data_IF_068353688816
#
_entry.id   IF_068353688816
#
_cell.length_a   1.000
_cell.length_b   1.000
_cell.length_c   1.000
_cell.angle_alpha   90.00
_cell.angle_beta   90.00
_cell.angle_gamma   90.00
#
_symmetry.space_group_name_H-M   'P 1'
#
loop_
_entity.id
_entity.type
_entity.pdbx_description
1 polymer ?
#
# COMPACT_ATOMS: atom_id res chain seq x y z
N UNK A 1 -5.35 19.38 -15.93
CA UNK A 1 -5.39 19.07 -14.43
C UNK A 1 -5.01 17.90 -14.74
N UNK A 2 -4.15 17.84 -13.38
CA UNK A 2 -3.54 16.57 -13.00
C UNK A 2 -4.37 15.46 -12.39
N UNK A 3 -5.05 14.23 -13.38
CA UNK A 3 -5.97 13.58 -12.32
C UNK A 3 -5.85 12.38 -11.88
N UNK A 4 -6.11 12.35 -10.53
CA UNK A 4 -5.56 10.95 -10.08
C UNK A 4 -5.74 9.96 -10.42
N UNK A 5 -4.99 8.95 -10.17
CA UNK A 5 -4.94 7.72 -11.07
C UNK A 5 -4.04 6.24 -10.24
N UNK A 6 -4.59 5.51 -9.88
CA UNK A 6 -3.72 4.02 -9.58
C UNK A 6 -2.21 4.50 -9.94
N UNK A 7 -0.94 4.13 -9.72
CA UNK A 7 0.13 4.40 -10.49
C UNK A 7 0.55 2.73 -10.07
N UNK A 8 -0.07 1.90 -11.12
CA UNK A 8 0.88 0.54 -11.42
C UNK A 8 1.58 0.33 -12.26
N UNK A 9 2.27 -0.28 -12.41
CA UNK A 9 2.97 -0.62 -13.95
C UNK A 9 2.74 -1.45 -14.84
N UNK A 10 2.57 -0.78 -15.78
CA UNK A 10 1.59 -1.64 -16.97
C UNK A 10 2.94 -2.16 -17.67
N UNK A 11 2.82 -3.69 -18.22
CA UNK A 11 3.51 -4.41 -19.04
C UNK A 11 3.93 -4.95 -18.37
N UNK A 12 4.96 -5.97 -19.64
CA UNK A 12 5.65 -7.26 -18.99
C UNK A 12 6.78 -6.99 -18.86
N UNK A 13 7.50 -5.70 -18.66
CA UNK A 13 8.77 -4.81 -18.99
C UNK A 13 9.14 -4.50 -17.36
N UNK A 14 8.18 -4.22 -16.98
CA UNK A 14 8.46 -3.29 -15.37
C UNK A 14 8.01 -4.62 -14.23
N UNK A 15 8.69 -5.07 -13.87
CA UNK A 15 8.55 -6.51 -12.80
C UNK A 15 8.28 -5.43 -11.68
N UNK A 16 6.75 -5.41 -11.15
CA UNK A 16 6.24 -4.95 -9.77
C UNK A 16 6.59 -5.51 -8.94
N UNK A 17 7.15 -5.69 -7.38
CA UNK A 17 7.09 -6.42 -6.86
C UNK A 17 6.71 -6.13 -5.22
N UNK A 18 6.02 -5.06 -5.30
CA UNK A 18 5.73 -4.08 -3.99
C UNK A 18 4.72 -2.59 -4.32
N UNK A 19 2.79 -3.12 -4.19
CA UNK A 19 2.43 -1.81 -3.79
C UNK A 19 1.85 -1.54 -2.62
N UNK A 20 2.34 -0.34 -2.35
CA UNK A 20 1.74 0.48 -1.66
C UNK A 20 0.21 0.55 -1.69
N UNK A 21 -0.64 0.85 -0.50
CA UNK A 21 -2.20 0.51 -0.73
C UNK A 21 -2.12 1.62 0.56
N UNK A 22 -2.90 2.86 -0.05
CA UNK A 22 -3.73 4.27 0.88
C UNK A 22 -5.32 3.56 0.88
N UNK A 23 -5.95 4.50 1.93
CA UNK A 23 -7.30 4.75 2.15
C UNK A 23 -7.63 5.38 1.14
N UNK A 24 -7.89 6.22 0.73
CA UNK A 24 -8.05 7.29 -0.13
C UNK A 24 -7.01 8.30 -0.05
N UNK A 25 -7.04 9.06 -1.73
CA UNK A 25 -6.29 9.97 -1.60
C UNK A 25 -6.84 11.50 -0.93
N UNK A 26 -5.41 12.27 -0.67
CA UNK A 26 -5.46 13.25 0.12
C UNK A 26 -6.37 14.51 -1.07
N UNK A 27 -6.82 15.54 -0.86
CA UNK A 27 -7.09 16.48 -2.07
C UNK A 27 -5.89 17.21 -2.17
N UNK A 28 -4.38 17.33 -1.72
CA UNK A 28 -3.51 17.19 -2.42
C UNK A 28 -2.83 16.44 -2.96
N UNK A 29 -3.20 15.31 -3.21
CA UNK A 29 -2.94 13.71 -3.97
C UNK A 29 -3.43 13.81 -5.14
N UNK A 30 -5.16 14.19 -4.64
CA UNK A 30 -5.84 14.34 -6.36
C UNK A 30 -5.51 15.41 -6.73
N UNK A 31 -5.22 16.56 -6.81
CA UNK A 31 -5.14 17.71 -7.34
C UNK A 31 -2.90 17.30 -8.02
N UNK A 32 -2.80 16.99 -7.36
CA UNK A 32 -0.81 17.20 -7.56
C UNK A 32 -0.79 15.49 -8.52
N UNK A 33 -1.51 14.43 -8.15
CA UNK A 33 -1.40 13.18 -8.93
C UNK A 33 -0.73 12.65 -8.29
N UNK A 34 0.56 12.74 -7.27
CA UNK A 34 1.30 12.02 -6.26
C UNK A 34 0.74 11.36 -5.05
N UNK A 35 1.26 9.95 -4.86
CA UNK A 35 0.59 9.25 -3.74
C UNK A 35 1.24 9.79 -2.14
N UNK A 36 0.37 9.96 -1.33
CA UNK A 36 0.95 10.66 0.26
C UNK A 36 1.66 11.93 -0.01
N UNK A 37 0.86 12.93 -0.82
CA UNK A 37 1.72 14.04 -0.87
C UNK A 37 1.30 15.32 0.07
N UNK A 38 0.42 14.49 0.96
CA UNK A 38 -0.14 16.31 2.17
C UNK A 38 1.00 16.29 2.74
N UNK A 39 1.23 17.41 3.31
CA UNK A 39 2.53 17.83 3.89
C UNK A 39 2.56 17.26 5.24
N UNK A 40 1.38 17.01 5.66
CA UNK A 40 1.48 16.00 7.27
C UNK A 40 1.93 14.69 7.34
N UNK A 41 1.60 14.22 5.93
CA UNK A 41 2.16 13.02 5.58
C UNK A 41 3.50 12.85 5.76
N UNK A 42 3.64 11.29 6.61
CA UNK A 42 4.98 11.16 6.92
C UNK A 42 5.46 9.65 6.09
N UNK A 43 5.04 9.38 5.28
CA UNK A 43 5.05 8.02 4.32
C UNK A 43 6.42 8.10 3.51
N UNK A 44 6.63 9.43 3.17
CA UNK A 44 8.12 9.50 2.48
C UNK A 44 8.88 9.63 3.25
N UNK A 45 8.96 9.98 4.41
CA UNK A 45 10.24 10.15 5.63
C UNK A 45 10.51 8.69 6.06
N UNK A 46 9.41 8.15 6.39
CA UNK A 46 9.32 7.37 6.57
C UNK A 46 9.84 5.67 5.79
N UNK A 47 9.65 5.80 4.53
CA UNK A 47 10.65 4.63 3.83
C UNK A 47 11.99 5.16 3.76
N UNK A 48 12.46 6.65 3.53
CA UNK A 48 13.59 6.97 3.50
C UNK A 48 14.27 6.68 4.86
N UNK A 49 13.73 6.60 6.07
CA UNK A 49 14.54 6.16 7.54
C UNK A 49 14.75 5.08 7.87
N UNK A 50 13.38 3.93 6.90
CA UNK A 50 13.82 2.48 6.85
C UNK A 50 15.09 2.34 5.32
N UNK A 51 15.74 2.91 5.06
CA UNK A 51 16.27 2.93 3.68
C UNK A 51 16.01 2.48 2.40
N UNK A 52 14.25 2.31 2.70
CA UNK A 52 13.97 1.71 1.56
C UNK A 52 14.13 3.01 -0.03
N UNK A 53 14.29 3.82 0.15
CA UNK A 53 14.02 4.96 -0.73
C UNK A 53 15.36 5.96 -0.36
N UNK A 54 16.23 6.72 -1.17
CA UNK A 54 16.72 7.58 -0.90
C UNK A 54 15.61 9.31 -1.40
N UNK A 55 16.09 10.63 -1.00
CA UNK A 55 16.01 11.78 -1.42
C UNK A 55 14.16 11.71 -1.35
N UNK A 56 14.06 11.29 -0.70
CA UNK A 56 12.17 11.07 -0.37
C UNK A 56 11.20 12.12 -0.92
N UNK A 57 10.35 12.18 -1.48
CA UNK A 57 9.36 13.21 -1.40
C UNK A 57 8.18 12.34 -2.13
N UNK A 58 7.19 12.90 -2.56
CA UNK A 58 5.87 12.47 -2.85
C UNK A 58 5.99 12.47 -4.81
N UNK A 59 7.22 13.05 -5.43
CA UNK A 59 7.32 12.84 -6.74
C UNK A 59 7.75 11.59 -7.29
N UNK A 60 8.70 10.82 -6.14
CA UNK A 60 9.58 9.74 -6.23
C UNK A 60 8.55 8.74 -7.00
N UNK A 61 7.24 8.99 -6.05
CA UNK A 61 6.26 7.57 -6.70
C UNK A 61 6.48 7.17 -8.26
N UNK A 62 6.53 8.47 -9.08
CA UNK A 62 6.51 8.21 -10.23
C UNK A 62 7.69 7.34 -10.67
N UNK A 63 8.94 7.93 -10.48
CA UNK A 63 10.40 6.68 -10.29
C UNK A 63 10.48 5.94 -9.63
N UNK A 64 9.89 5.47 -9.08
CA UNK A 64 9.32 4.12 -8.02
C UNK A 64 8.45 3.16 -9.03
N UNK A 65 7.65 3.71 -9.59
CA UNK A 65 7.00 3.05 -10.48
C UNK A 65 7.54 2.35 -12.35
N UNK A 66 8.52 3.43 -12.40
CA UNK A 66 9.09 3.30 -13.45
C UNK A 66 10.39 2.71 -13.64
N UNK A 67 11.03 2.45 -12.58
CA UNK A 67 12.37 2.24 -12.54
C UNK A 67 12.66 0.79 -11.21
N UNK A 68 11.92 1.50 -10.35
CA UNK A 68 11.92 0.28 -8.90
C UNK A 68 10.98 -0.57 -8.47
N UNK A 69 10.43 -1.60 -9.63
CA UNK A 69 9.37 -2.01 -9.09
C UNK A 69 8.06 -1.85 -7.96
N UNK A 70 7.60 -0.50 -7.67
CA UNK A 70 6.72 -0.34 -6.89
C UNK A 70 5.51 0.16 -7.53
N UNK A 71 4.26 0.08 -6.88
CA UNK A 71 3.19 0.33 -7.14
C UNK A 71 2.19 1.34 -6.13
N UNK A 72 1.61 1.69 -6.71
CA UNK A 72 0.71 2.78 -5.83
C UNK A 72 -0.59 3.03 -6.35
N UNK A 73 -1.49 2.67 -4.92
CA UNK A 73 -2.95 3.01 -5.30
C UNK A 73 -3.90 3.09 -3.69
N UNK A 74 -4.88 3.43 -3.81
CA UNK A 74 -6.05 3.67 -2.83
C UNK A 74 -7.26 2.37 -2.95
N UNK A 75 -7.59 1.95 -1.46
CA UNK A 75 -8.90 1.12 -1.63
C UNK A 75 -9.97 1.78 -2.24
N UNK A 76 -10.04 3.22 -1.99
CA UNK A 76 -11.18 3.95 -2.76
C UNK A 76 -10.60 5.43 -3.36
N UNK A 77 -11.20 5.33 -4.28
CA UNK A 77 -10.65 6.53 -5.27
C UNK A 77 -11.56 7.60 -5.15
N UNK A 78 -12.32 8.07 -4.12
CA UNK A 78 -12.81 9.19 -3.58
C UNK A 78 -11.82 10.28 -3.02
N UNK A 79 -11.54 11.57 -3.27
CA UNK A 79 -10.84 12.69 -2.45
C UNK A 79 -11.08 12.81 -1.24
N UNK A 80 -10.52 12.95 -0.24
CA UNK A 80 -10.69 13.38 1.18
C UNK A 80 -9.74 13.36 2.19
N UNK A 81 -9.37 14.47 2.80
CA UNK A 81 -8.41 14.39 4.18
C UNK A 81 -8.29 14.02 5.28
N UNK A 82 -10.27 14.07 5.55
CA UNK A 82 -10.26 12.66 6.64
C UNK A 82 -10.41 11.26 6.46
N UNK A 83 -9.85 10.27 6.77
CA UNK A 83 -10.77 8.99 6.60
C UNK A 83 -11.74 8.69 7.29
N UNK A 84 -12.47 9.29 8.52
CA UNK A 84 -13.31 9.46 9.29
C UNK A 84 -14.93 9.61 8.05
N UNK A 85 -14.54 10.34 7.05
CA UNK A 85 -15.86 10.76 6.03
C UNK A 85 -16.01 9.69 5.17
N UNK A 86 -15.16 8.56 5.05
CA UNK A 86 -15.71 7.39 4.58
C UNK A 86 -16.39 6.72 5.51
N UNK A 87 -17.52 6.24 5.29
CA UNK A 87 -18.56 5.22 5.70
C UNK A 87 -17.92 4.15 5.39
N UNK A 88 -18.15 2.84 6.73
CA UNK A 88 -18.02 1.91 6.68
C UNK A 88 -19.04 0.97 5.82
N UNK A 89 -20.11 1.22 5.04
CA UNK A 89 -20.83 1.14 4.35
C UNK A 89 -19.92 1.71 2.48
N UNK A 90 -19.58 3.05 2.32
CA UNK A 90 -18.54 3.15 1.35
C UNK A 90 -17.83 1.91 1.29
N UNK A 91 -16.41 1.81 1.86
CA UNK A 91 -15.29 1.14 2.07
C UNK A 91 -15.90 -0.88 1.94
N UNK A 92 -17.45 -1.13 2.69
CA UNK A 92 -17.95 -2.40 1.95
C UNK A 92 -18.32 -2.40 0.44
N UNK A 93 -18.59 -1.50 0.10
CA UNK A 93 -19.14 -1.02 -1.56
C UNK A 93 -17.46 -1.02 -2.11
N UNK A 94 -16.76 -0.70 -1.99
CA UNK A 94 -15.49 -0.32 -2.53
C UNK A 94 -14.55 -1.74 -2.77
N UNK A 95 -15.12 -2.24 -1.31
CA UNK A 95 -13.76 -3.80 -1.82
C UNK A 95 -14.18 -4.54 -2.51
N UNK A 96 -15.20 -4.92 -3.09
CA UNK A 96 -15.01 -5.60 -4.50
C UNK A 96 -14.46 -5.07 -5.98
N UNK A 97 -14.69 -3.92 -5.65
CA UNK A 97 -14.22 -2.96 -6.91
C UNK A 97 -12.32 -3.15 -6.75
N UNK A 98 -11.80 -2.81 -5.25
CA UNK A 98 -10.61 -3.07 -5.01
C UNK A 98 -9.77 -4.18 -5.03
N UNK A 99 -10.35 -5.18 -4.82
CA UNK A 99 -10.03 -6.72 -5.02
C UNK A 99 -9.89 -7.03 -6.62
N UNK A 100 -10.80 -7.06 -7.16
CA UNK A 100 -10.87 -6.77 -8.78
C UNK A 100 -9.88 -6.19 -9.40
N UNK A 101 -9.62 -4.70 -8.97
CA UNK A 101 -8.12 -3.86 -9.55
C UNK A 101 -6.79 -4.30 -9.33
N UNK A 102 -6.70 -4.88 -8.42
CA UNK A 102 -5.76 -5.64 -7.86
C UNK A 102 -5.27 -6.74 -7.78
N UNK A 103 -6.34 -7.88 -8.30
CA UNK A 103 -6.38 -9.12 -9.02
C UNK A 103 -5.84 -8.50 -10.84
N UNK A 104 -6.91 -7.98 -11.49
CA UNK A 104 -6.43 -7.84 -12.71
C UNK A 104 -5.07 -7.05 -13.15
N UNK A 105 -4.50 -6.08 -11.92
CA UNK A 105 -2.97 -5.34 -11.86
C UNK A 105 -2.19 -6.80 -12.31
N UNK A 106 -2.20 -7.63 -10.92
CA UNK A 106 -1.32 -8.62 -10.47
C UNK A 106 -1.65 -10.26 -11.71
N UNK A 107 -3.08 -9.74 -12.56
CA UNK A 107 -2.63 -11.32 -14.22
C UNK A 107 -1.71 -10.35 -14.62
N UNK A 108 -1.45 -9.16 -15.02
CA UNK A 108 -0.88 -8.11 -15.88
C UNK A 108 1.02 -8.60 -15.35
N UNK A 109 1.08 -9.31 -14.40
CA UNK A 109 2.37 -8.71 -13.48
C UNK A 109 3.66 -10.34 -13.68
N UNK A 110 2.68 -11.50 -14.25
CA UNK A 110 3.51 -12.84 -14.57
C UNK A 110 3.82 -13.48 -13.09
N UNK A 111 3.54 -13.18 -11.95
CA UNK A 111 4.08 -13.70 -10.68
C UNK A 111 4.82 -12.54 -10.27
N UNK A 112 5.41 -11.69 -10.88
CA UNK A 112 6.40 -10.72 -10.09
C UNK A 112 5.93 -9.97 -8.40
N UNK A 113 4.49 -9.59 -8.32
CA UNK A 113 4.01 -9.36 -7.22
C UNK A 113 4.38 -10.00 -6.10
N UNK A 114 4.95 -9.46 -5.00
CA UNK A 114 5.98 -10.42 -4.18
C UNK A 114 4.86 -9.70 -3.01
N UNK A 115 4.23 -8.12 -3.09
CA UNK A 115 4.14 -7.65 -1.50
C UNK A 115 3.14 -6.83 -1.62
N UNK A 116 1.71 -7.02 -0.75
CA UNK A 116 1.10 -5.75 -1.13
C UNK A 116 1.06 -4.80 0.63
N UNK A 117 1.11 -3.67 0.15
CA UNK A 117 1.54 -2.82 2.09
C UNK A 117 0.45 -1.77 1.73
N UNK A 118 -0.81 -2.17 3.01
CA UNK A 118 -1.57 -1.89 3.29
C UNK A 118 -1.40 -0.59 4.60
N UNK A 119 -0.91 0.74 3.75
CA UNK A 119 -0.66 2.13 4.51
C UNK A 119 -1.94 2.42 5.67
N UNK A 120 -2.13 1.38 6.37
CA UNK A 120 -2.98 1.60 7.38
C UNK A 120 -3.93 0.46 8.25
N UNK A 121 -4.14 0.64 9.32
CA UNK A 121 -5.23 -0.55 9.83
C UNK A 121 -6.55 -0.96 8.80
N UNK A 122 -7.06 0.52 8.91
CA UNK A 122 -8.67 0.61 8.80
C UNK A 122 -8.97 0.01 7.23
N UNK A 123 -8.18 0.28 6.26
CA UNK A 123 -8.62 -0.57 5.03
C UNK A 123 -8.48 -1.73 5.14
N UNK A 124 -7.67 -2.34 5.58
CA UNK A 124 -7.26 -3.62 5.57
C UNK A 124 -8.40 -4.74 6.57
N UNK A 125 -8.94 -3.55 7.76
CA UNK A 125 -9.72 -4.70 8.58
C UNK A 125 -11.35 -4.50 8.13
N UNK A 126 -11.38 -3.40 7.19
CA UNK A 126 -12.76 -3.49 6.45
C UNK A 126 -13.12 -4.36 5.05
N UNK A 127 -11.52 -4.99 4.43
CA UNK A 127 -11.87 -6.03 3.91
C UNK A 127 -12.30 -7.15 3.86
N UNK A 128 -12.64 -7.65 5.22
CA UNK A 128 -13.57 -8.90 6.05
C UNK A 128 -14.67 -8.53 6.46
N UNK A 129 -15.34 -9.46 6.07
CA UNK A 129 -16.71 -9.38 6.18
C UNK A 129 -17.21 -10.49 7.78
N UNK A 130 -17.88 -10.31 8.52
CA UNK A 130 -17.25 -9.03 9.00
C UNK A 130 -16.09 -7.88 9.49
N UNK A 131 -16.05 -7.02 9.27
CA UNK A 131 -14.76 -6.19 9.61
C UNK A 131 -13.93 -6.47 11.15
N UNK A 132 -12.66 -6.78 10.44
CA UNK A 132 -11.88 -7.41 11.61
C UNK A 132 -11.67 -6.58 12.95
N UNK A 133 -12.17 -7.05 13.68
CA UNK A 133 -12.33 -5.82 15.29
C UNK A 133 -10.87 -6.00 15.61
N UNK A 134 -9.48 -6.37 15.02
CA UNK A 134 -8.08 -6.36 15.77
C UNK A 134 -7.21 -6.83 14.43
N UNK A 135 -6.24 -6.36 14.59
CA UNK A 135 -4.98 -6.78 13.42
C UNK A 135 -3.71 -5.98 14.09
N UNK A 136 -2.45 -6.79 13.77
CA UNK A 136 -1.58 -6.50 14.22
C UNK A 136 -0.45 -5.56 13.25
N UNK A 137 0.51 -4.64 13.19
CA UNK A 137 1.50 -4.38 12.12
C UNK A 137 2.19 -5.56 11.54
N UNK A 138 3.06 -4.92 10.61
CA UNK A 138 3.92 -6.57 10.32
C UNK A 138 3.17 -6.90 8.92
N UNK A 139 4.08 -8.21 8.85
CA UNK A 139 3.76 -9.31 7.66
C UNK A 139 2.27 -10.18 8.37
N UNK A 140 1.13 -9.88 7.47
CA UNK A 140 0.14 -10.95 7.97
C UNK A 140 0.00 -12.55 7.64
N UNK A 141 -0.48 -13.50 8.69
CA UNK A 141 -0.46 -14.80 8.62
C UNK A 141 -1.38 -15.32 7.24
N UNK A 142 -0.46 -15.92 6.29
CA UNK A 142 -1.25 -16.37 5.16
C UNK A 142 -2.83 -16.81 4.82
N UNK A 143 -2.97 -17.36 6.32
CA UNK A 143 -4.00 -18.25 6.76
C UNK A 143 -4.92 -17.00 6.56
N UNK A 144 -4.76 -15.78 6.71
CA UNK A 144 -5.64 -14.84 7.28
C UNK A 144 -5.72 -13.92 6.24
N UNK A 145 -6.95 -14.27 5.22
CA UNK A 145 -7.62 -13.79 3.86
C UNK A 145 -8.75 -13.23 4.18
N UNK A 146 -8.95 -12.17 3.84
CA UNK A 146 -10.74 -12.12 3.67
C UNK A 146 -10.97 -13.38 2.64
N UNK A 147 -12.45 -13.49 2.82
CA UNK A 147 -13.29 -14.83 2.40
C UNK A 147 -13.30 -14.39 0.45
N UNK A 148 -13.38 -12.98 0.35
CA UNK A 148 -13.32 -12.83 -1.63
C UNK A 148 -12.14 -12.44 -1.65
N UNK A 149 -10.74 -12.93 -0.99
CA UNK A 149 -9.55 -12.26 -1.25
C UNK A 149 -8.98 -13.51 -2.51
N UNK A 150 -8.10 -12.63 -3.60
CA UNK A 150 -8.11 -13.80 -4.82
C UNK A 150 -6.74 -14.48 -5.03
N UNK A 151 -7.59 -15.75 -5.50
CA UNK A 151 -6.58 -16.61 -5.39
C UNK A 151 -5.14 -16.49 -6.06
N UNK A 152 -5.31 -15.75 -7.37
CA UNK A 152 -4.34 -15.45 -7.47
C UNK A 152 -3.15 -14.77 -6.40
N UNK A 153 -3.46 -14.03 -5.88
CA UNK A 153 -3.02 -13.37 -4.33
C UNK A 153 -2.69 -14.12 -3.18
N UNK A 154 -2.82 -15.44 -2.75
CA UNK A 154 -2.43 -15.74 -2.12
C UNK A 154 -1.46 -16.13 -1.31
N UNK A 155 -0.29 -16.67 -2.40
CA UNK A 155 1.05 -16.35 -1.74
C UNK A 155 1.44 -15.08 -1.84
N UNK A 156 0.81 -14.09 -2.47
CA UNK A 156 1.18 -12.57 -2.11
C UNK A 156 1.54 -12.04 -0.61
N UNK A 157 2.62 -11.73 -0.17
CA UNK A 157 2.71 -10.87 1.27
C UNK A 157 1.66 -10.03 1.17
N UNK A 158 0.81 -9.99 2.66
CA UNK A 158 0.13 -8.88 3.02
C UNK A 158 0.64 -7.95 4.15
N UNK A 159 1.29 -7.07 4.30
CA UNK A 159 1.85 -6.35 4.93
C UNK A 159 0.81 -5.01 5.58
N UNK A 160 0.89 -4.84 7.28
CA UNK A 160 0.56 -3.82 7.69
C UNK A 160 0.95 -2.84 7.99
N UNK A 161 1.06 -1.52 7.23
CA UNK A 161 2.17 -0.77 7.86
C UNK A 161 1.37 0.47 8.83
N UNK A 162 2.24 1.21 9.47
CA UNK A 162 1.02 2.03 10.70
C UNK A 162 1.34 3.52 9.62
N UNK A 163 -0.11 3.96 10.02
CA UNK A 163 -0.70 4.50 9.67
C UNK A 163 0.61 6.08 9.46
N UNK A 164 1.30 6.95 8.20
CA UNK A 164 1.45 7.97 8.03
C UNK A 164 1.18 9.08 8.03
N UNK A 165 -0.36 9.24 8.76
CA UNK A 165 -0.82 10.19 9.04
C UNK A 165 -0.52 10.92 10.33
N UNK A 166 -0.40 12.35 10.42
CA UNK A 166 0.09 13.37 11.45
C UNK A 166 -0.88 13.01 12.63
N UNK A 167 -1.62 12.64 12.72
CA UNK A 167 -3.08 12.22 13.34
C UNK A 167 -2.86 10.86 14.18
N UNK A 168 -2.04 9.88 13.76
CA UNK A 168 -2.05 8.87 14.22
C UNK A 168 -1.08 8.74 15.52
N UNK A 169 -2.28 8.04 16.69
CA UNK A 169 -1.54 7.95 17.91
C UNK A 169 -0.58 6.74 18.31
N UNK A 170 0.46 6.91 17.45
CA UNK A 170 1.77 5.96 17.24
C UNK A 170 3.24 6.70 17.70
N UNK A 171 4.01 6.11 18.86
CA UNK A 171 5.63 7.16 19.11
C UNK A 171 5.95 6.93 17.54
N UNK A 172 7.04 7.68 17.50
CA UNK A 172 7.99 7.57 15.88
C UNK A 172 8.82 6.77 16.03
N UNK A 173 9.11 5.79 16.87
CA UNK A 173 10.02 4.50 17.33
C UNK A 173 8.98 3.22 16.78
N UNK A 174 7.68 3.29 17.24
CA UNK A 174 6.67 2.12 16.45
C UNK A 174 6.43 2.66 15.60
N UNK A 175 5.81 3.15 15.23
CA UNK A 175 5.67 3.20 13.62
C UNK A 175 6.69 3.30 12.58
N UNK A 176 8.07 3.54 13.02
CA UNK A 176 9.70 3.35 12.01
C UNK A 176 9.75 2.00 12.51
N UNK A 177 9.38 1.46 13.60
CA UNK A 177 9.55 -0.33 13.49
C UNK A 177 9.01 -0.99 11.98
N UNK A 178 7.91 -1.00 11.66
CA UNK A 178 7.61 -1.68 10.97
C UNK A 178 7.70 -2.00 9.45
N UNK A 179 8.68 -0.38 9.07
CA UNK A 179 8.76 -0.32 7.79
C UNK A 179 10.60 -0.49 7.34
N UNK A 180 10.81 -0.65 8.85
CA UNK A 180 12.59 -1.08 9.05
C UNK A 180 12.30 -2.48 8.43
N UNK A 181 11.40 -3.70 9.66
CA UNK A 181 11.14 -4.94 9.21
C UNK A 181 10.76 -5.23 7.49
N UNK A 182 10.13 -4.68 7.24
CA UNK A 182 9.81 -4.39 5.66
C UNK A 182 10.92 -4.35 4.71
N UNK A 183 11.51 -3.61 5.17
CA UNK A 183 12.96 -3.17 4.33
C UNK A 183 13.96 -4.05 4.16
N UNK A 184 14.18 -5.01 5.75
CA UNK A 184 14.53 -5.97 5.90
C UNK A 184 14.27 -7.37 5.07
N UNK A 185 12.85 -7.24 5.27
CA UNK A 185 12.36 -8.60 4.25
C UNK A 185 13.02 -8.30 2.71
N UNK A 186 12.90 -7.67 2.51
CA UNK A 186 13.64 -7.21 0.87
C UNK A 186 15.19 -7.52 0.45
N UNK A 187 16.29 -7.64 1.26
CA UNK A 187 17.36 -8.16 1.64
C UNK A 187 17.59 -9.44 1.56
N UNK A 188 16.73 -9.92 2.45
CA UNK A 188 16.49 -11.98 2.40
C UNK A 188 15.83 -12.14 1.16
N UNK A 189 15.31 -11.87 0.31
CA UNK A 189 14.87 -12.06 -1.17
C UNK A 189 16.51 -12.11 -2.13
N UNK A 190 16.65 -11.13 -1.67
CA UNK A 190 18.06 -11.13 -2.27
C UNK A 190 19.40 -12.20 -2.65
N UNK A 191 19.26 -12.88 -1.02
CA UNK A 191 20.27 -13.88 -0.85
C UNK A 191 19.44 -15.08 -1.04
N UNK A 192 18.60 -15.25 -1.01
CA UNK A 192 17.99 -15.96 -1.58
C UNK A 192 17.69 -16.41 -2.96
N UNK A 193 17.99 -15.26 -3.96
CA UNK A 193 17.79 -15.64 -5.09
C UNK A 193 19.31 -16.23 -5.72
N UNK A 194 20.31 -15.39 -4.71
CA UNK A 194 21.63 -15.75 -4.94
C UNK A 194 21.95 -17.56 -4.89
N UNK A 195 21.35 -18.31 -4.12
CA UNK A 195 21.46 -19.56 -3.65
C UNK A 195 21.05 -20.60 -4.65
#
# INVERSE_FOLDING_TARGET
MATYRAKLPRGSHQPCHTVFIGHNPSLETWSSGHFFANPSNRFWSLLERAGIVHDANARLDDVLVQSHGYGFCDVIEQPGNNANDITPGQLKENTPLFLNRIENYAHGMNGTLKRLCFVGKRQWKHLFEPPLQRCDHGLQPQDKRPLAWPDLLREVEVWIMPSPSGRAVLSKAERLATYIDLADSFEHEVEEERT
#
